data_IF_670004959743
#
_entry.id   IF_670004959743
#
_cell.length_a   1.000
_cell.length_b   1.000
_cell.length_c   1.000
_cell.angle_alpha   90.00
_cell.angle_beta   90.00
_cell.angle_gamma   90.00
#
_symmetry.space_group_name_H-M   'P 1'
#
loop_
_entity.id
_entity.type
_entity.pdbx_description
1 polymer ?
#
# COMPACT_ATOMS: atom_id res chain seq x y z
N UNK A 1 11.33 -0.96 0.99
CA UNK A 1 9.86 -0.92 1.07
C UNK A 1 9.98 -2.59 2.24
N UNK A 2 10.06 -3.52 1.96
CA UNK A 2 10.03 -4.68 2.75
C UNK A 2 11.15 -4.11 4.11
N UNK A 3 12.33 -4.10 4.17
CA UNK A 3 12.10 -3.80 5.47
C UNK A 3 11.61 -2.32 6.31
N UNK A 4 11.40 -1.65 5.70
CA UNK A 4 10.20 -0.38 6.68
C UNK A 4 9.36 -1.47 6.75
N UNK A 5 8.38 -2.13 6.11
CA UNK A 5 7.35 -2.77 6.79
C UNK A 5 7.47 -3.70 7.50
N UNK A 6 8.51 -4.51 7.38
CA UNK A 6 9.17 -5.57 8.39
C UNK A 6 9.37 -4.78 10.41
N UNK A 7 10.23 -3.44 9.82
CA UNK A 7 10.73 -2.56 10.86
C UNK A 7 9.39 -2.10 11.76
N UNK A 8 8.35 -1.86 10.92
CA UNK A 8 6.93 -1.25 11.52
C UNK A 8 5.67 -2.32 12.10
N UNK A 9 5.71 -3.40 11.57
CA UNK A 9 5.38 -5.14 11.91
C UNK A 9 6.20 -5.02 13.27
N UNK A 10 7.30 -5.45 13.58
CA UNK A 10 8.24 -5.75 14.47
C UNK A 10 7.95 -4.34 15.68
N UNK A 11 7.67 -3.35 15.28
CA UNK A 11 7.54 -2.11 16.17
C UNK A 11 6.19 -2.46 17.16
N UNK A 12 5.18 -2.40 16.08
CA UNK A 12 3.40 -2.57 16.55
C UNK A 12 3.30 -4.08 17.23
N UNK A 13 3.59 -5.22 16.90
CA UNK A 13 3.56 -6.30 17.28
C UNK A 13 4.45 -6.22 18.87
N UNK A 14 5.72 -5.69 18.47
CA UNK A 14 6.41 -5.97 19.97
C UNK A 14 5.99 -5.24 21.26
N UNK A 15 5.14 -3.63 20.49
CA UNK A 15 4.67 -3.14 21.90
C UNK A 15 3.51 -3.50 21.92
N UNK A 16 2.90 -4.45 21.52
CA UNK A 16 1.43 -5.43 22.05
C UNK A 16 2.05 -6.44 23.28
N UNK A 17 2.36 -7.78 22.36
CA UNK A 17 3.17 -8.79 23.25
C UNK A 17 5.07 -9.45 22.07
N UNK A 18 5.54 -9.13 23.23
CA UNK A 18 6.94 -9.46 22.32
C UNK A 18 7.05 -10.85 21.48
N UNK A 19 6.09 -11.82 21.71
CA UNK A 19 5.84 -13.10 21.33
C UNK A 19 5.46 -12.83 19.98
N UNK A 20 4.67 -11.66 19.90
CA UNK A 20 3.80 -11.98 18.46
C UNK A 20 4.73 -11.67 17.20
N UNK A 21 5.71 -10.97 17.81
CA UNK A 21 6.73 -10.90 16.24
C UNK A 21 7.76 -12.34 16.01
N UNK A 22 7.86 -12.95 16.77
CA UNK A 22 8.07 -14.13 16.52
C UNK A 22 7.67 -14.64 16.23
N UNK A 23 5.88 -15.00 16.08
CA UNK A 23 5.05 -15.65 15.42
C UNK A 23 5.18 -15.04 13.93
N UNK A 24 4.62 -14.05 13.60
CA UNK A 24 4.84 -13.51 12.65
C UNK A 24 5.94 -13.99 11.83
N UNK A 25 7.41 -14.18 12.12
CA UNK A 25 8.15 -14.54 11.43
C UNK A 25 8.20 -16.07 11.25
N UNK A 26 7.80 -16.80 12.12
CA UNK A 26 7.07 -18.17 12.04
C UNK A 26 6.18 -18.24 10.88
N UNK A 27 5.18 -17.82 10.63
CA UNK A 27 4.37 -18.08 9.73
C UNK A 27 4.55 -17.23 8.18
N UNK A 28 5.84 -16.71 8.50
CA UNK A 28 6.31 -16.75 6.96
C UNK A 28 7.23 -17.30 6.22
N UNK A 29 8.04 -18.03 7.62
CA UNK A 29 8.85 -19.01 7.18
C UNK A 29 8.25 -20.54 6.86
N UNK A 30 7.19 -20.59 7.72
CA UNK A 30 6.58 -21.91 6.90
C UNK A 30 5.47 -21.81 5.97
N UNK A 31 5.50 -20.55 5.65
CA UNK A 31 5.27 -20.08 4.05
C UNK A 31 6.10 -20.55 2.91
N UNK A 32 7.30 -20.40 3.33
CA UNK A 32 8.63 -20.69 2.19
C UNK A 32 9.18 -21.81 2.21
N UNK A 33 9.01 -22.53 3.29
CA UNK A 33 9.48 -23.79 3.54
C UNK A 33 8.52 -25.26 2.72
N UNK A 34 7.29 -24.54 3.13
CA UNK A 34 6.46 -25.61 2.25
C UNK A 34 5.45 -24.92 1.00
N UNK A 35 6.38 -25.74 -0.35
CA UNK A 35 6.02 -25.39 -1.44
C UNK A 35 4.15 -25.47 -1.66
N UNK A 36 3.66 -26.33 -1.02
CA UNK A 36 2.33 -26.24 -0.95
C UNK A 36 1.40 -25.55 0.09
N UNK A 37 2.50 -24.17 0.24
CA UNK A 37 1.13 -23.32 1.29
C UNK A 37 0.28 -22.57 0.49
N UNK A 38 -0.88 -22.19 0.75
CA UNK A 38 -1.27 -21.28 0.11
C UNK A 38 -1.41 -19.79 0.38
N UNK A 39 -1.46 -18.74 -0.85
CA UNK A 39 -1.14 -17.27 -0.02
C UNK A 39 -2.32 -16.74 0.31
N UNK A 40 -3.39 -17.71 0.29
CA UNK A 40 -4.70 -17.32 0.96
C UNK A 40 -4.72 -17.78 2.45
N UNK A 41 -4.27 -18.99 2.86
CA UNK A 41 -3.75 -19.36 4.11
C UNK A 41 -2.85 -18.54 4.89
N UNK A 42 -2.29 -17.88 4.29
CA UNK A 42 -0.65 -17.32 4.38
C UNK A 42 -0.94 -15.80 5.12
N UNK A 43 -2.11 -15.20 3.96
CA UNK A 43 -2.71 -13.67 4.23
C UNK A 43 -4.12 -13.65 5.41
N UNK A 44 -4.74 -15.17 5.52
CA UNK A 44 -5.66 -15.34 6.52
C UNK A 44 -5.11 -15.21 7.61
N UNK A 45 -3.60 -16.23 7.81
CA UNK A 45 -3.02 -16.02 9.10
C UNK A 45 -2.09 -14.57 10.05
N UNK A 46 -1.78 -13.83 8.34
CA UNK A 46 -1.39 -12.71 8.89
C UNK A 46 -2.07 -11.84 9.25
N UNK A 47 -3.84 -11.73 8.65
CA UNK A 47 -4.49 -10.85 9.10
C UNK A 47 -5.25 -11.05 10.43
N UNK A 48 -5.24 -12.70 11.07
CA UNK A 48 -5.50 -12.57 12.50
C UNK A 48 -3.98 -12.52 13.21
N UNK A 49 -3.19 -12.32 12.65
CA UNK A 49 -2.21 -11.87 13.86
C UNK A 49 -2.01 -10.39 13.58
N UNK A 50 -2.41 -9.98 13.03
CA UNK A 50 -2.14 -8.66 12.67
C UNK A 50 -3.73 -7.99 12.75
N UNK A 51 -4.37 -8.12 13.49
CA UNK A 51 -5.73 -7.71 13.62
C UNK A 51 -6.30 -6.43 14.07
N UNK A 52 -5.38 -5.78 15.05
CA UNK A 52 -5.12 -4.88 15.60
C UNK A 52 -4.60 -3.07 15.06
N UNK A 53 -3.92 -4.29 13.90
CA UNK A 53 -3.34 -3.65 12.93
C UNK A 53 -3.66 -3.89 11.30
N UNK A 54 -4.75 -3.57 11.03
CA UNK A 54 -5.28 -4.24 10.22
C UNK A 54 -5.07 -3.17 8.94
N UNK A 55 -4.25 -1.85 8.84
CA UNK A 55 -3.50 -1.21 7.71
C UNK A 55 -2.01 -2.31 7.19
N UNK A 56 -1.56 -2.50 8.42
CA UNK A 56 -0.21 -3.68 8.10
C UNK A 56 -0.51 -5.14 7.44
N UNK A 57 -1.56 -5.55 8.00
CA UNK A 57 -2.42 -6.48 7.07
C UNK A 57 -2.49 -5.95 5.61
N UNK A 58 -3.35 -4.71 5.40
CA UNK A 58 -3.29 -4.48 3.94
C UNK A 58 -2.36 -4.20 3.04
N UNK A 59 -1.17 -3.15 3.70
CA UNK A 59 0.32 -3.14 3.27
C UNK A 59 1.15 -4.56 2.73
N UNK A 60 0.34 -5.83 3.53
CA UNK A 60 0.87 -6.77 3.05
C UNK A 60 0.39 -6.87 1.33
N UNK A 61 -0.37 -7.05 0.82
CA UNK A 61 -1.17 -7.53 -0.54
C UNK A 61 0.13 -6.47 -1.54
N UNK A 62 0.65 -5.46 -0.99
CA UNK A 62 1.22 -4.92 -2.41
C UNK A 62 2.79 -5.71 -2.22
N UNK A 63 2.79 -7.33 -1.91
CA UNK A 63 3.88 -7.98 -2.04
C UNK A 63 3.71 -9.06 -2.59
N UNK A 64 2.30 -9.13 -3.22
CA UNK A 64 1.36 -10.24 -3.36
C UNK A 64 1.75 -10.50 -4.77
N UNK A 65 1.77 -11.33 -5.75
CA UNK A 65 1.37 -11.75 -7.12
C UNK A 65 0.21 -11.33 -7.35
N UNK A 66 0.01 -11.32 -8.83
CA UNK A 66 -1.17 -10.53 -9.31
C UNK A 66 -2.18 -11.57 -9.39
N UNK A 67 -1.71 -12.84 -9.19
CA UNK A 67 -2.39 -14.58 -9.34
C UNK A 67 -3.32 -14.81 -7.17
N UNK A 68 -2.07 -14.28 -6.55
CA UNK A 68 -2.49 -14.33 -5.34
C UNK A 68 -3.40 -13.63 -4.58
N UNK A 69 -3.35 -12.49 -5.45
CA UNK A 69 -4.23 -11.36 -4.55
C UNK A 69 -5.85 -11.16 -5.21
N UNK A 70 -5.62 -11.79 -6.71
CA UNK A 70 -7.13 -12.61 -7.18
C UNK A 70 -7.28 -13.52 -6.04
N UNK A 71 -6.45 -14.65 -6.12
CA UNK A 71 -7.35 -15.99 -4.65
C UNK A 71 -7.60 -15.16 -3.98
N UNK A 72 -7.20 -14.01 -2.60
CA UNK A 72 -7.55 -13.62 -1.81
C UNK A 72 -8.73 -12.96 -1.84
N UNK A 73 -9.12 -12.40 -2.76
CA UNK A 73 -10.55 -11.28 -3.51
C UNK A 73 -9.95 -9.60 -3.18
N UNK A 74 -8.57 -9.05 -3.14
CA UNK A 74 -7.81 -8.20 -3.06
C UNK A 74 -7.05 -7.45 -4.99
N UNK A 75 -7.56 -8.37 -5.25
CA UNK A 75 -7.19 -7.64 -6.51
C UNK A 75 -7.54 -6.32 -7.36
N UNK A 76 -9.00 -5.54 -6.94
CA UNK A 76 -8.47 -3.80 -7.01
C UNK A 76 -7.50 -2.95 -6.04
N UNK A 77 -7.40 -3.71 -4.75
CA UNK A 77 -6.54 -2.95 -3.83
C UNK A 77 -5.15 -3.48 -4.38
N UNK A 78 -4.65 -4.26 -4.71
CA UNK A 78 -3.42 -4.72 -5.41
C UNK A 78 -3.55 -3.96 -6.57
N UNK A 79 -4.06 -3.65 -7.39
CA UNK A 79 -3.83 -2.89 -8.43
C UNK A 79 -3.71 -0.96 -8.34
N UNK A 80 -4.81 -0.49 -7.43
CA UNK A 80 -4.20 0.62 -6.68
C UNK A 80 -3.12 0.93 -6.04
N UNK A 81 -2.49 0.04 -5.17
CA UNK A 81 -1.49 0.08 -4.64
C UNK A 81 -0.13 0.31 -5.74
N UNK A 82 0.15 -1.01 -6.69
CA UNK A 82 1.21 -0.70 -8.32
C UNK A 82 0.91 0.43 -8.87
N UNK A 83 -0.80 1.41 -9.01
CA UNK A 83 -0.38 2.15 -10.05
C UNK A 83 -0.16 3.44 -9.10
N UNK A 84 -0.24 3.64 -7.85
CA UNK A 84 0.57 4.64 -6.66
C UNK A 84 1.77 4.61 -6.66
N UNK A 85 2.29 3.66 -6.84
CA UNK A 85 4.26 3.05 -6.73
C UNK A 85 4.36 3.87 -8.20
N UNK A 86 3.30 3.76 -9.33
CA UNK A 86 4.29 3.58 -10.28
C UNK A 86 3.88 5.49 -10.52
N UNK A 87 2.60 5.96 -10.36
CA UNK A 87 2.46 7.47 -10.15
C UNK A 87 3.82 8.19 -9.49
N UNK A 88 3.83 7.61 -8.11
CA UNK A 88 4.59 8.72 -6.93
C UNK A 88 6.56 8.28 -8.08
N UNK A 89 6.74 7.12 -8.86
CA UNK A 89 7.67 7.12 -9.41
C UNK A 89 8.18 7.87 -10.34
N UNK A 90 7.13 8.06 -11.28
CA UNK A 90 6.98 9.35 -12.76
C UNK A 90 7.16 10.50 -11.52
N UNK A 91 6.46 10.85 -10.72
CA UNK A 91 6.20 11.78 -9.97
C UNK A 91 7.61 12.28 -9.31
N UNK A 92 8.54 11.87 -9.02
CA UNK A 92 10.61 11.85 -8.82
C UNK A 92 10.45 11.88 -9.55
N UNK A 93 10.69 11.29 -10.87
CA UNK A 93 11.14 11.79 -11.95
C UNK A 93 11.27 13.01 -12.29
N UNK A 94 9.93 13.16 -12.80
CA UNK A 94 9.52 14.38 -13.42
C UNK A 94 10.10 15.85 -12.52
N UNK A 95 9.50 15.31 -11.19
CA UNK A 95 10.32 16.63 -10.09
C UNK A 95 11.59 16.48 -9.88
N UNK A 96 12.38 15.07 -10.28
CA UNK A 96 13.79 15.17 -9.99
C UNK A 96 14.89 16.46 -9.33
N UNK A 97 14.79 17.46 -10.40
CA UNK A 97 15.19 18.78 -9.83
C UNK A 97 14.78 19.76 -9.07
N UNK A 98 13.43 19.34 -8.55
CA UNK A 98 12.78 20.48 -7.45
C UNK A 98 12.20 19.61 -6.69
N UNK A 99 12.93 19.41 -5.74
CA UNK A 99 12.77 18.51 -4.37
C UNK A 99 11.66 19.23 -3.81
N UNK A 100 11.72 20.17 -3.53
CA UNK A 100 10.59 21.05 -2.63
C UNK A 100 9.22 21.13 -3.59
N UNK A 101 8.85 20.74 -4.60
CA UNK A 101 7.89 20.62 -5.32
C UNK A 101 6.99 19.65 -4.68
N UNK A 102 7.99 18.10 -4.77
CA UNK A 102 7.61 16.89 -4.15
C UNK A 102 7.44 17.06 -2.74
N UNK A 103 7.86 17.80 -1.57
CA UNK A 103 7.30 18.65 -0.54
C UNK A 103 6.26 19.04 -0.28
N UNK A 104 5.91 20.13 -1.32
CA UNK A 104 4.79 20.98 -1.35
C UNK A 104 3.39 20.25 -1.50
N UNK A 105 3.56 18.81 -2.62
CA UNK A 105 2.43 18.29 -2.90
C UNK A 105 1.90 17.05 -1.49
N UNK A 106 2.95 16.83 -1.11
CA UNK A 106 3.03 15.72 0.38
C UNK A 106 2.51 16.75 1.63
N UNK A 107 2.39 18.07 1.69
CA UNK A 107 2.12 18.76 2.61
C UNK A 107 0.36 19.06 2.24
N UNK A 108 0.26 18.95 1.50
CA UNK A 108 -0.94 19.27 1.05
C UNK A 108 -1.61 17.67 0.87
N UNK A 109 -1.54 16.97 0.79
CA UNK A 109 -1.83 15.55 0.86
C UNK A 109 -2.15 15.20 2.15
N UNK A 110 -0.87 15.89 3.69
CA UNK A 110 -0.85 15.62 5.15
C UNK A 110 -2.52 16.78 5.31
N UNK A 111 -2.33 17.63 4.66
CA UNK A 111 -3.37 18.48 5.62
C UNK A 111 -4.43 17.84 4.64
N UNK A 112 -4.66 17.17 3.80
CA UNK A 112 -6.05 16.50 3.56
C UNK A 112 -6.32 15.55 4.67
N UNK A 113 -5.59 14.96 5.03
CA UNK A 113 -5.58 13.62 5.81
C UNK A 113 -5.61 14.17 7.50
N UNK A 114 -5.96 15.49 7.72
CA UNK A 114 -6.53 15.71 8.87
C UNK A 114 -7.97 16.41 8.98
N UNK A 115 -7.97 16.08 7.49
CA UNK A 115 -10.11 15.99 7.42
C UNK A 115 -10.92 15.33 7.71
N UNK A 116 -11.84 14.93 8.44
CA UNK A 116 -12.76 13.53 9.10
C UNK A 116 -13.94 13.33 7.48
N UNK A 117 -14.21 14.44 6.86
CA UNK A 117 -14.97 14.73 5.72
C UNK A 117 -14.68 14.75 4.27
N UNK A 118 -13.55 14.52 4.29
CA UNK A 118 -12.96 14.67 2.68
C UNK A 118 -13.39 13.27 1.68
N UNK A 119 -13.75 14.19 0.72
CA UNK A 119 -13.85 13.38 -0.64
C UNK A 119 -13.19 13.27 -1.46
N UNK A 120 -13.08 12.15 -2.57
CA UNK A 120 -12.32 11.91 -3.12
C UNK A 120 -11.99 13.16 -4.24
N UNK A 121 -13.16 13.95 -4.71
CA UNK A 121 -13.36 15.19 -5.63
C UNK A 121 -12.19 15.98 -5.12
N UNK A 122 -12.76 15.76 -3.83
CA UNK A 122 -11.25 17.14 -2.71
C UNK A 122 -10.05 17.04 -3.24
N UNK A 123 -9.73 15.32 -2.96
CA UNK A 123 -8.03 15.11 -3.20
C UNK A 123 -7.87 15.89 -4.34
N UNK A 124 -8.76 15.03 -5.57
CA UNK A 124 -8.70 15.69 -6.69
C UNK A 124 -7.95 16.83 -7.50
N UNK A 125 -9.06 17.86 -6.19
CA UNK A 125 -9.22 19.35 -6.75
C UNK A 125 -8.18 20.13 -5.84
N UNK A 126 -7.65 19.54 -5.09
CA UNK A 126 -6.04 20.05 -4.48
C UNK A 126 -5.27 19.22 -4.83
N UNK A 127 -4.76 18.48 -5.12
CA UNK A 127 -3.41 17.37 -6.10
C UNK A 127 -3.50 17.89 -7.94
N UNK A 128 -4.67 17.84 -8.57
CA UNK A 128 -4.28 17.57 -9.85
C UNK A 128 -3.77 19.21 -10.23
N UNK A 129 -3.65 20.53 -9.71
CA UNK A 129 -3.34 21.67 -10.24
C UNK A 129 -1.75 21.53 -9.99
N UNK A 130 -1.29 20.85 -8.97
CA UNK A 130 -0.22 20.82 -8.38
C UNK A 130 0.78 19.45 -9.63
N UNK A 131 0.47 18.55 -10.05
CA UNK A 131 0.69 17.82 -10.97
C UNK A 131 1.19 18.61 -12.38
N UNK A 132 0.49 19.46 -12.91
CA UNK A 132 1.18 20.47 -14.23
C UNK A 132 1.10 19.92 -15.13
N UNK A 133 1.28 18.65 -15.36
CA UNK A 133 1.77 17.39 -16.35
C UNK A 133 0.21 16.35 -16.85
N UNK A 134 -0.28 16.49 -18.05
CA UNK A 134 -1.25 15.42 -18.34
C UNK A 134 -0.77 14.22 -17.78
N UNK A 135 0.20 13.52 -17.94
CA UNK A 135 0.36 12.43 -17.75
C UNK A 135 0.42 11.83 -16.53
N UNK A 136 0.42 13.21 -15.50
CA UNK A 136 0.80 13.13 -14.19
C UNK A 136 -0.88 13.15 -13.68
N UNK A 137 -1.19 14.29 -14.12
CA UNK A 137 -2.83 13.90 -13.48
C UNK A 137 -3.45 12.39 -13.87
N UNK A 138 -3.46 12.12 -15.63
CA UNK A 138 -3.79 10.91 -15.59
C UNK A 138 -3.66 9.43 -14.90
N UNK A 139 -1.90 9.52 -14.63
CA UNK A 139 -1.59 8.46 -14.11
C UNK A 139 -1.95 8.79 -12.34
N UNK A 140 -2.38 9.94 -11.72
CA UNK A 140 -2.89 10.20 -10.32
C UNK A 140 -4.44 9.75 -10.48
N UNK A 141 -4.65 10.38 -11.24
CA UNK A 141 -6.24 9.40 -11.47
C UNK A 141 -6.64 8.06 -11.62
N UNK A 142 -5.99 7.56 -12.40
CA UNK A 142 -5.70 6.32 -12.58
C UNK A 142 -5.47 5.35 -10.94
N UNK A 143 -4.86 5.76 -10.20
CA UNK A 143 -4.48 5.48 -8.58
C UNK A 143 -6.12 4.67 -8.01
N UNK A 144 -7.15 5.12 -8.66
CA UNK A 144 -8.66 5.24 -7.75
C UNK A 144 -9.58 4.62 -8.38
N UNK A 145 -9.05 4.29 -9.46
CA UNK A 145 -10.29 3.20 -10.55
C UNK A 145 -10.15 2.04 -10.38
N UNK A 146 -11.45 1.55 -10.20
CA UNK A 146 -11.74 0.00 -9.85
C UNK A 146 -11.20 -0.60 -10.76
N UNK A 147 -10.69 -1.87 -10.71
CA UNK A 147 -10.26 -3.02 -12.05
C UNK A 147 -10.79 -3.95 -11.93
N UNK A 148 -11.48 -4.41 -12.61
CA UNK A 148 -12.04 -5.81 -12.17
C UNK A 148 -11.30 -6.55 -12.79
N UNK A 149 -11.18 -8.12 -11.87
CA UNK A 149 -9.63 -9.28 -12.00
C UNK A 149 -9.85 -9.55 -13.64
N UNK A 150 -8.52 -10.01 -13.96
CA UNK A 150 -8.87 -10.35 -15.61
C UNK A 150 -9.77 -11.61 -15.64
N UNK A 151 -10.29 -12.22 -16.72
CA UNK A 151 -11.10 -13.26 -16.64
C UNK A 151 -9.83 -14.54 -16.73
#
# INVERSE_FOLDING_TARGET
MAQSYLTRVREALTKKEPTMYRKFLSILNDFTENSGNSPIELYAQLRELLKDFPLLAEEFVSFLLPQQAIAIGKYAQYCAIHRMRDFLDKLKLQFRKQPHYIQKIIRILQSLESRTDIEFEDVKAAVCPLLRYPHLVESFTQCFASQPPPP
#
